data_IF_168769615377
#
_entry.id   IF_168769615377
#
_cell.length_a   1.000
_cell.length_b   1.000
_cell.length_c   1.000
_cell.angle_alpha   90.00
_cell.angle_beta   90.00
_cell.angle_gamma   90.00
#
_symmetry.space_group_name_H-M   'P 1'
#
loop_
_entity.id
_entity.type
_entity.pdbx_description
1 polymer ?
#
# COMPACT_ATOMS: atom_id res chain seq x y z
N UNK A 1 12.54 -3.98 3.29
CA UNK A 1 12.13 -3.57 1.58
C UNK A 1 12.48 -4.92 1.14
N UNK A 2 11.46 -5.79 0.90
CA UNK A 2 11.48 -7.03 -0.46
C UNK A 2 11.12 -6.86 -1.31
N UNK A 3 12.25 -7.42 -2.04
CA UNK A 3 11.75 -7.73 -3.63
C UNK A 3 11.60 -9.02 -4.15
N UNK A 4 10.94 -9.90 -5.11
CA UNK A 4 11.11 -10.83 -5.52
C UNK A 4 10.49 -11.06 -6.88
N UNK A 5 10.85 -11.85 -8.15
CA UNK A 5 11.01 -12.11 -8.66
C UNK A 5 10.60 -13.53 -9.14
N UNK A 6 9.26 -14.23 -10.09
CA UNK A 6 9.20 -15.46 -10.94
C UNK A 6 10.04 -15.68 -12.29
N UNK A 7 10.91 -14.97 -12.67
CA UNK A 7 11.61 -14.53 -13.95
C UNK A 7 10.55 -13.80 -15.00
N UNK A 8 9.32 -13.88 -14.68
CA UNK A 8 8.40 -12.70 -15.55
C UNK A 8 7.62 -11.97 -14.60
N UNK A 9 7.30 -11.88 -13.57
CA UNK A 9 6.75 -10.90 -12.72
C UNK A 9 7.75 -10.51 -11.20
N UNK A 10 7.47 -9.04 -11.20
CA UNK A 10 8.20 -8.67 -9.96
C UNK A 10 7.12 -8.66 -9.22
N UNK A 11 7.84 -8.43 -7.56
CA UNK A 11 6.82 -8.06 -6.79
C UNK A 11 7.46 -7.09 -5.62
N UNK A 12 6.91 -6.22 -4.95
CA UNK A 12 7.49 -5.82 -3.92
C UNK A 12 6.84 -5.91 -2.32
N UNK A 13 7.36 -5.98 -1.16
CA UNK A 13 6.74 -5.24 -0.26
C UNK A 13 7.51 -4.91 0.83
N UNK A 14 6.49 -3.92 1.41
CA UNK A 14 6.94 -2.75 2.23
C UNK A 14 6.34 -3.50 3.52
N UNK A 15 7.57 -3.23 4.70
CA UNK A 15 7.00 -3.49 5.77
C UNK A 15 7.21 -1.84 7.05
N UNK A 16 6.24 -1.41 7.33
CA UNK A 16 6.14 -0.06 7.60
C UNK A 16 6.45 -0.54 9.55
N UNK A 17 7.32 -0.67 10.02
CA UNK A 17 7.51 -0.36 11.80
C UNK A 17 6.94 0.80 12.37
N UNK A 18 7.15 1.83 11.83
CA UNK A 18 7.49 3.07 12.46
C UNK A 18 7.58 3.73 11.60
N UNK A 19 7.04 5.30 11.61
CA UNK A 19 6.60 6.42 10.48
C UNK A 19 6.89 7.62 11.58
N UNK A 20 7.97 8.33 11.77
CA UNK A 20 8.30 9.85 12.52
C UNK A 20 7.85 10.70 11.54
N UNK A 21 7.86 10.45 10.26
CA UNK A 21 8.03 11.90 9.23
C UNK A 21 7.10 11.80 8.42
N UNK A 22 5.90 12.59 8.22
CA UNK A 22 5.33 12.22 6.73
C UNK A 22 5.29 13.64 6.18
N UNK A 23 6.15 15.08 6.51
CA UNK A 23 6.43 15.80 5.99
C UNK A 23 7.05 16.48 6.38
N UNK A 24 7.58 17.68 5.67
CA UNK A 24 8.67 18.64 5.89
C UNK A 24 8.15 19.78 6.98
N UNK A 25 9.04 20.48 7.92
CA UNK A 25 9.22 21.57 8.75
C UNK A 25 8.42 22.84 7.47
N UNK A 26 9.21 22.92 6.53
CA UNK A 26 8.94 24.14 5.29
C UNK A 26 7.36 24.19 5.22
N UNK A 27 7.23 22.46 5.38
CA UNK A 27 5.46 22.14 4.07
C UNK A 27 4.50 22.24 5.67
N UNK A 28 4.99 22.58 6.91
CA UNK A 28 4.11 23.27 7.57
C UNK A 28 3.82 22.20 8.99
N UNK A 29 4.77 20.97 8.19
CA UNK A 29 4.60 19.92 9.41
C UNK A 29 5.41 20.67 10.71
N UNK A 30 4.65 20.80 12.24
CA UNK A 30 5.53 20.71 13.55
C UNK A 30 5.51 19.44 13.77
N UNK A 31 6.51 19.03 14.28
CA UNK A 31 7.23 17.41 14.86
C UNK A 31 7.59 16.21 13.81
N UNK A 32 7.48 16.84 12.34
CA UNK A 32 7.46 15.86 11.74
C UNK A 32 6.22 15.47 10.83
N UNK A 33 5.15 15.34 11.51
CA UNK A 33 3.75 15.05 11.61
C UNK A 33 2.52 16.45 11.05
N UNK A 34 2.02 15.93 9.46
CA UNK A 34 0.72 16.41 9.32
C UNK A 34 1.33 18.10 7.89
N UNK A 35 1.02 19.35 8.62
CA UNK A 35 1.87 19.79 7.18
C UNK A 35 0.71 19.93 5.69
N UNK A 36 0.54 20.94 5.15
CA UNK A 36 -0.41 21.19 3.57
C UNK A 36 0.13 20.47 2.59
N UNK A 37 1.67 20.06 2.28
CA UNK A 37 2.15 19.23 1.77
C UNK A 37 2.55 17.67 2.52
N UNK A 38 2.02 16.84 2.62
CA UNK A 38 2.60 15.71 3.16
C UNK A 38 2.90 14.52 2.11
N UNK A 39 3.94 13.65 2.65
CA UNK A 39 4.39 12.70 1.44
C UNK A 39 3.31 11.98 0.71
N UNK A 40 3.75 11.99 -0.39
CA UNK A 40 3.26 10.48 -1.48
C UNK A 40 3.98 9.37 -1.28
N UNK A 41 3.54 8.49 -1.03
CA UNK A 41 3.33 7.21 -0.64
C UNK A 41 2.60 6.46 -1.17
N UNK A 42 3.54 4.89 -1.93
CA UNK A 42 2.51 4.19 -2.96
C UNK A 42 4.23 2.91 -3.76
N UNK A 43 3.43 2.96 -4.99
CA UNK A 43 4.09 1.57 -5.29
C UNK A 43 4.36 2.18 -6.73
N UNK A 44 5.57 2.29 -7.71
CA UNK A 44 5.56 2.39 -8.69
C UNK A 44 7.17 1.64 -9.37
N UNK A 45 6.02 1.17 -11.16
CA UNK A 45 6.50 -0.05 -11.57
C UNK A 45 7.99 0.16 -12.28
N UNK A 46 8.61 1.39 -12.27
CA UNK A 46 10.00 1.87 -12.84
C UNK A 46 10.00 1.59 -14.41
N UNK A 47 8.91 1.49 -15.23
CA UNK A 47 8.84 1.00 -16.37
C UNK A 47 7.27 2.76 -17.41
N UNK A 48 7.13 3.29 -16.36
CA UNK A 48 6.93 4.52 -16.28
C UNK A 48 5.39 4.32 -17.15
N UNK A 49 5.02 3.15 -16.63
CA UNK A 49 3.06 2.93 -16.33
C UNK A 49 2.55 3.43 -15.43
N UNK A 50 3.48 3.70 -14.56
CA UNK A 50 2.26 4.84 -13.34
C UNK A 50 2.52 4.63 -12.24
N UNK A 51 1.97 5.05 -10.97
CA UNK A 51 2.37 5.33 -9.81
C UNK A 51 0.86 4.77 -8.67
N UNK A 52 1.12 3.24 -8.36
CA UNK A 52 0.04 3.49 -7.23
C UNK A 52 -0.13 3.82 -5.97
N UNK A 53 -0.80 5.36 -5.48
CA UNK A 53 -1.17 5.97 -4.07
C UNK A 53 -1.89 4.60 -3.42
N UNK A 54 -1.30 4.50 -2.19
CA UNK A 54 -1.44 4.18 -0.93
C UNK A 54 -2.58 5.04 -0.84
N UNK A 55 -3.59 4.37 0.71
CA UNK A 55 -3.97 4.75 1.60
C UNK A 55 -3.70 5.29 2.25
N UNK A 56 -4.36 6.82 2.66
CA UNK A 56 -3.46 7.74 3.96
C UNK A 56 -2.35 8.95 3.00
N UNK A 57 -1.83 8.34 2.09
CA UNK A 57 -1.03 9.15 1.50
C UNK A 57 -1.59 10.56 0.98
N UNK A 58 -0.44 11.69 1.18
CA UNK A 58 -0.77 12.66 0.36
C UNK A 58 -1.79 13.73 1.86
N UNK A 59 -2.45 12.78 2.77
CA UNK A 59 -3.15 13.94 3.61
C UNK A 59 -2.66 13.92 5.32
N UNK A 60 -1.12 14.12 5.00
CA UNK A 60 -0.57 13.74 6.27
C UNK A 60 -0.64 12.91 7.47
N UNK A 61 -1.66 11.89 6.80
CA UNK A 61 -2.07 10.65 7.43
C UNK A 61 -1.16 8.86 7.34
N UNK A 62 -0.37 9.22 6.76
CA UNK A 62 0.49 8.41 5.82
C UNK A 62 1.07 7.60 7.06
N UNK A 63 0.86 8.48 9.13
CA UNK A 63 1.50 7.16 10.01
C UNK A 63 0.53 6.07 9.83
N UNK A 64 0.01 6.29 9.42
CA UNK A 64 -1.47 4.98 9.72
C UNK A 64 -1.56 4.13 8.62
N UNK A 65 -0.30 3.91 8.22
CA UNK A 65 0.64 3.04 7.30
C UNK A 65 0.77 2.14 7.86
N UNK A 66 1.45 2.17 9.26
CA UNK A 66 1.85 1.92 10.12
C UNK A 66 0.80 0.26 10.74
N UNK A 67 -0.62 1.03 10.96
CA UNK A 67 -1.70 0.22 11.90
C UNK A 67 -2.02 -0.42 10.83
N UNK A 68 -2.54 -0.38 9.32
CA UNK A 68 -3.04 -0.63 8.34
C UNK A 68 -2.20 -2.02 7.29
N UNK A 69 -2.37 -2.50 6.51
CA UNK A 69 -2.14 -3.30 5.66
C UNK A 69 -2.95 -4.16 4.58
N UNK A 70 -1.94 -4.45 3.70
CA UNK A 70 -1.92 -5.51 2.44
C UNK A 70 -2.64 -6.96 3.17
N UNK A 71 -1.54 -7.58 4.41
CA UNK A 71 -1.84 -8.53 4.56
C UNK A 71 -2.27 -8.65 6.20
N UNK A 72 -2.59 -9.87 6.30
CA UNK A 72 -2.79 -10.16 7.99
C UNK A 72 -1.93 -9.34 9.12
N UNK A 73 -0.40 -9.04 8.72
CA UNK A 73 0.59 -8.00 9.20
C UNK A 73 0.28 -6.58 9.04
N UNK A 74 -0.22 -6.17 10.32
CA UNK A 74 -0.14 -4.81 10.42
C UNK A 74 0.93 -4.37 9.73
N UNK A 75 1.40 -2.73 9.23
CA UNK A 75 2.12 -2.18 8.42
C UNK A 75 2.58 -3.14 6.97
N UNK A 76 2.65 -4.20 6.78
CA UNK A 76 2.49 -4.86 5.50
C UNK A 76 1.46 -4.59 4.30
N UNK A 77 2.37 -4.34 3.34
CA UNK A 77 2.19 -3.90 1.85
C UNK A 77 2.71 -4.77 0.76
N UNK A 78 1.80 -4.94 0.09
CA UNK A 78 2.50 -5.70 -1.07
C UNK A 78 1.98 -5.44 -2.19
N UNK A 79 2.53 -5.12 -3.94
CA UNK A 79 2.10 -4.82 -4.86
C UNK A 79 2.57 -5.81 -5.99
N UNK A 80 2.28 -6.27 -7.26
CA UNK A 80 3.23 -6.76 -8.20
C UNK A 80 3.51 -5.09 -8.80
N UNK A 81 4.44 -5.38 -9.62
CA UNK A 81 5.41 -3.96 -10.14
C UNK A 81 5.78 -4.08 -11.43
N UNK A 82 5.76 -5.04 -12.10
CA UNK A 82 5.46 -5.59 -13.40
C UNK A 82 4.91 -4.31 -14.76
N UNK A 83 4.76 -4.87 -15.08
CA UNK A 83 3.80 -3.63 -16.67
C UNK A 83 3.01 -2.85 -15.85
N UNK A 84 1.94 -3.24 -15.04
CA UNK A 84 1.71 -2.35 -14.42
C UNK A 84 1.70 -2.69 -12.76
N UNK A 85 1.19 -1.78 -11.73
CA UNK A 85 0.77 -2.13 -10.36
C UNK A 85 -0.16 -2.53 -9.87
N UNK A 86 -0.13 -3.67 -9.90
CA UNK A 86 -1.47 -4.61 -9.12
C UNK A 86 -1.32 -4.46 -7.51
N UNK A 87 -2.07 -3.83 -7.01
CA UNK A 87 -2.22 -3.98 -5.66
C UNK A 87 -2.65 -5.32 -5.00
N UNK A 88 -1.75 -6.01 -3.90
CA UNK A 88 -2.14 -7.39 -3.65
C UNK A 88 -2.86 -7.90 -2.41
N UNK A 89 -3.43 -6.25 -1.78
CA UNK A 89 -4.17 -6.28 -0.60
C UNK A 89 -5.52 -5.70 -0.67
N UNK A 90 -6.38 -6.61 0.31
CA UNK A 90 -7.91 -6.24 0.34
C UNK A 90 -8.05 -5.55 1.63
N UNK A 91 -8.52 -3.82 1.35
CA UNK A 91 -9.29 -3.35 2.40
C UNK A 91 -10.70 -3.22 2.59
N UNK A 92 -11.38 -3.13 4.10
CA UNK A 92 -12.61 -2.81 3.34
C UNK A 92 -13.35 -1.64 3.14
N UNK A 93 -12.54 -0.89 2.38
CA UNK A 93 -13.12 0.65 1.80
C UNK A 93 -12.93 0.44 -0.18
N UNK A 94 -12.36 -0.43 -0.38
CA UNK A 94 -11.73 -0.92 -2.03
C UNK A 94 -12.41 -2.27 -2.59
N UNK A 95 -13.43 -2.57 -1.78
CA UNK A 95 -14.42 -4.20 -2.50
C UNK A 95 -14.24 -3.95 -4.21
N UNK A 96 -13.90 -2.69 -4.98
CA UNK A 96 -14.22 -2.84 -6.42
C UNK A 96 -12.92 -2.68 -6.92
N UNK A 97 -11.55 -2.64 -6.11
CA UNK A 97 -10.09 -2.68 -6.62
C UNK A 97 -9.55 -4.03 -6.45
N UNK A 98 -10.19 -4.59 -5.48
CA UNK A 98 -9.74 -6.36 -5.42
C UNK A 98 -9.91 -7.07 -6.85
N UNK A 99 -8.72 -7.41 -7.46
CA UNK A 99 -8.68 -7.76 -8.70
C UNK A 99 -8.54 -9.67 -8.07
N UNK A 100 -9.88 -10.60 -8.49
CA UNK A 100 -10.11 -12.11 -8.11
C UNK A 100 -8.89 -13.00 -7.75
N UNK A 101 -7.32 -12.40 -8.25
CA UNK A 101 -6.20 -12.92 -8.42
C UNK A 101 -5.61 -12.50 -7.59
N UNK A 102 -5.68 -11.94 -6.60
CA UNK A 102 -4.88 -11.69 -5.31
C UNK A 102 -4.88 -12.53 -3.80
N UNK A 103 -4.47 -13.29 -3.55
CA UNK A 103 -4.49 -13.99 -2.85
C UNK A 103 -4.54 -13.64 -1.10
N UNK A 104 -4.39 -12.05 -1.52
CA UNK A 104 -5.16 -11.56 0.19
C UNK A 104 -6.56 -10.76 0.20
N UNK A 105 -7.17 -11.39 -0.72
CA UNK A 105 -8.66 -11.23 -0.45
C UNK A 105 -9.38 -12.28 -0.18
N UNK A 106 -10.30 -11.84 0.85
CA UNK A 106 -11.08 -12.85 1.44
C UNK A 106 -12.26 -13.66 0.52
N UNK A 107 -11.81 -14.52 -0.46
CA UNK A 107 -13.24 -15.19 -1.03
C UNK A 107 -14.04 -15.53 -0.01
N UNK A 108 -15.22 -14.88 -0.28
CA UNK A 108 -16.60 -14.16 0.44
C UNK A 108 -16.94 -15.61 0.60
N UNK A 109 -16.91 -15.80 2.00
CA UNK A 109 -17.48 -16.84 2.47
C UNK A 109 -19.27 -17.79 1.98
N UNK A 110 -19.55 -17.43 0.98
CA UNK A 110 -20.98 -17.72 0.52
C UNK A 110 -21.08 -19.13 -0.76
N UNK A 111 -20.32 -19.93 -0.03
CA UNK A 111 -20.50 -21.36 -0.34
C UNK A 111 -19.91 -22.56 0.94
N UNK A 112 -20.48 -22.41 1.97
CA UNK A 112 -20.72 -23.68 3.03
C UNK A 112 -21.83 -23.08 4.14
N UNK A 113 -23.10 -22.82 3.63
CA UNK A 113 -24.32 -23.28 4.71
C UNK A 113 -24.85 -24.32 3.63
N UNK A 114 -24.05 -25.24 3.89
CA UNK A 114 -25.54 -26.39 3.84
C UNK A 114 -25.07 -27.11 5.37
#
# INVERSE_FOLDING_TARGET
>A
MVITTDEVRSYVLFNYARINYTSSAPSGAIGGRGGRQSALVGFNAGNGTGFYELPYSSQGDSYKLVLNGATDTQGRWLARVDELVQYGGCTLGMLNHCTSSSPACPQESHLLQR
#
